data_IF_876511673774
#
_entry.id   IF_876511673774
#
_cell.length_a   1.000
_cell.length_b   1.000
_cell.length_c   1.000
_cell.angle_alpha   90.00
_cell.angle_beta   90.00
_cell.angle_gamma   90.00
#
_symmetry.space_group_name_H-M   'P 1'
#
loop_
_entity.id
_entity.type
_entity.pdbx_description
1 polymer ?
#
# COMPACT_ATOMS: atom_id res chain seq x y z
N UNK A 1 36.20 -2.72 -1.59
CA UNK A 1 35.42 -2.30 -1.41
C UNK A 1 34.28 -2.52 -0.92
N UNK A 2 34.48 -3.36 0.22
CA UNK A 2 33.49 -4.15 1.21
C UNK A 2 32.79 -3.08 1.88
N UNK A 3 32.90 -1.80 2.23
CA UNK A 3 32.75 -0.64 3.14
C UNK A 3 31.53 -0.12 2.26
N UNK A 4 30.54 -0.76 1.38
CA UNK A 4 29.28 0.10 0.69
C UNK A 4 28.40 -0.44 1.01
N UNK A 5 28.01 -1.80 1.53
CA UNK A 5 26.99 -2.05 1.71
C UNK A 5 26.56 -2.70 2.94
N UNK A 6 24.95 -2.47 3.80
CA UNK A 6 24.85 -3.15 4.52
C UNK A 6 25.42 -4.62 4.84
N UNK A 7 26.26 -5.04 6.35
CA UNK A 7 26.43 -6.69 6.59
C UNK A 7 25.42 -7.71 6.02
N UNK A 8 24.08 -7.18 5.98
CA UNK A 8 23.30 -8.86 5.69
C UNK A 8 23.20 -9.09 3.98
N UNK A 9 23.36 -7.96 3.48
CA UNK A 9 23.41 -7.96 1.81
C UNK A 9 25.18 -8.22 1.31
N UNK A 10 26.11 -7.95 2.27
CA UNK A 10 27.09 -8.38 1.57
C UNK A 10 27.46 -10.09 1.30
N UNK A 11 26.81 -10.37 2.90
CA UNK A 11 27.23 -11.98 3.48
C UNK A 11 26.12 -12.57 2.14
N UNK A 12 24.60 -12.21 1.85
CA UNK A 12 24.37 -12.78 1.47
C UNK A 12 24.65 -12.82 -0.42
N UNK A 13 25.35 -12.15 -0.94
CA UNK A 13 25.71 -12.08 -2.33
C UNK A 13 26.82 -13.14 -2.38
N UNK A 14 28.03 -12.85 -1.35
CA UNK A 14 29.08 -14.00 -1.56
C UNK A 14 28.15 -14.95 -1.39
N UNK A 15 27.23 -15.68 0.03
CA UNK A 15 26.67 -16.87 -0.10
C UNK A 15 26.24 -17.22 -1.58
N UNK A 16 25.92 -16.59 -2.43
CA UNK A 16 25.05 -16.92 -3.45
C UNK A 16 26.61 -16.85 -4.73
N UNK A 17 27.58 -16.87 -4.43
CA UNK A 17 28.60 -16.49 -5.36
C UNK A 17 28.28 -15.38 -6.28
N UNK A 18 28.01 -14.39 -6.14
CA UNK A 18 27.55 -13.34 -7.00
C UNK A 18 28.89 -12.29 -6.88
N UNK A 19 28.75 -11.16 -7.74
CA UNK A 19 29.57 -10.11 -7.74
C UNK A 19 28.73 -8.79 -7.75
N UNK A 20 29.05 -8.17 -7.13
CA UNK A 20 28.56 -6.64 -7.12
C UNK A 20 29.07 -5.88 -8.42
N UNK A 21 28.10 -5.16 -9.69
CA UNK A 21 28.86 -4.56 -10.79
C UNK A 21 28.69 -3.67 -10.61
N UNK A 22 27.02 -2.76 -9.92
CA UNK A 22 27.12 -1.35 -9.80
C UNK A 22 25.79 -1.38 -8.76
N UNK A 23 25.50 -0.04 -8.38
CA UNK A 23 24.41 0.07 -6.76
C UNK A 23 24.07 1.42 -7.71
N UNK A 24 22.98 1.67 -7.83
CA UNK A 24 22.48 3.06 -8.72
C UNK A 24 20.99 3.45 -7.58
N UNK A 25 21.20 4.65 -7.11
CA UNK A 25 20.16 5.37 -6.19
C UNK A 25 19.06 4.98 -7.04
N UNK A 26 18.16 4.79 -6.68
CA UNK A 26 16.42 4.83 -7.43
C UNK A 26 16.09 6.03 -6.29
N UNK A 27 15.05 6.77 -6.89
CA UNK A 27 13.92 7.84 -6.68
C UNK A 27 12.82 7.48 -6.63
N UNK A 28 12.27 8.13 -5.76
CA UNK A 28 10.67 7.41 -4.84
C UNK A 28 10.47 7.19 -3.46
N UNK A 29 11.83 6.39 -2.66
CA UNK A 29 11.27 6.73 -1.59
C UNK A 29 11.58 8.19 -0.80
N UNK A 30 10.35 8.26 0.77
CA UNK A 30 10.12 9.27 0.88
C UNK A 30 10.60 8.67 2.23
N UNK A 31 10.78 7.51 2.34
CA UNK A 31 11.53 7.63 4.21
C UNK A 31 12.82 6.08 4.19
N UNK A 32 12.99 5.06 2.97
CA UNK A 32 13.85 3.85 2.79
C UNK A 32 14.84 4.80 1.41
N UNK A 33 16.51 4.29 1.99
CA UNK A 33 16.73 4.68 1.04
C UNK A 33 17.12 3.38 -0.09
N UNK A 34 16.68 3.31 -1.49
CA UNK A 34 16.55 2.50 -2.37
C UNK A 34 17.23 2.36 -3.37
N UNK A 35 17.97 1.45 -3.70
CA UNK A 35 19.32 1.05 -4.55
C UNK A 35 18.74 -0.17 -5.86
N UNK A 36 18.96 0.03 -7.08
CA UNK A 36 19.08 -0.97 -7.76
C UNK A 36 20.77 -1.54 -7.73
N UNK A 37 20.42 -2.83 -7.41
CA UNK A 37 21.73 -3.55 -7.34
C UNK A 37 21.93 -4.30 -8.90
N UNK A 38 22.87 -4.34 -9.71
CA UNK A 38 23.47 -5.01 -10.67
C UNK A 38 24.62 -5.87 -10.08
N UNK A 39 23.78 -7.25 -10.39
CA UNK A 39 24.87 -8.38 -9.64
C UNK A 39 25.35 -9.12 -10.89
N UNK A 40 26.08 -10.00 -11.06
CA UNK A 40 26.87 -10.82 -11.57
C UNK A 40 27.25 -12.39 -11.55
N UNK A 41 26.82 -13.48 -11.98
CA UNK A 41 27.19 -14.54 -11.82
C UNK A 41 28.68 -14.99 -12.20
N UNK A 42 29.24 -16.24 -11.41
CA UNK A 42 30.38 -16.37 -12.52
C UNK A 42 30.64 -16.74 -13.51
N UNK A 43 29.36 -17.21 -14.24
CA UNK A 43 29.33 -17.52 -15.66
C UNK A 43 29.33 -16.34 -16.37
N UNK A 44 28.95 -14.72 -15.79
CA UNK A 44 28.94 -13.53 -16.38
C UNK A 44 27.06 -12.89 -16.56
N UNK A 45 26.36 -14.11 -16.16
CA UNK A 45 24.61 -13.70 -16.06
C UNK A 45 24.76 -12.51 -15.44
N UNK A 46 23.96 -11.51 -15.88
CA UNK A 46 23.44 -10.40 -14.87
C UNK A 46 22.07 -10.46 -13.94
N UNK A 47 21.89 -10.48 -12.96
CA UNK A 47 20.96 -10.35 -12.49
C UNK A 47 21.05 -8.94 -11.63
N UNK A 48 19.77 -8.58 -11.45
CA UNK A 48 19.23 -7.03 -11.12
C UNK A 48 18.36 -7.34 -10.12
N UNK A 49 18.29 -6.46 -9.05
CA UNK A 49 17.77 -6.51 -7.23
C UNK A 49 17.35 -4.97 -7.13
N UNK A 50 16.14 -5.16 -6.09
CA UNK A 50 15.81 -3.41 -5.37
C UNK A 50 16.52 -4.08 -4.04
N UNK A 51 17.37 -2.91 -3.58
CA UNK A 51 17.56 -3.12 -2.14
C UNK A 51 16.68 -1.77 -1.35
N UNK A 52 15.97 -1.67 -0.79
CA UNK A 52 15.60 -0.87 0.51
C UNK A 52 16.32 -1.36 1.49
N UNK A 53 16.72 0.07 2.26
CA UNK A 53 17.34 -0.11 3.51
C UNK A 53 16.49 1.29 4.82
N UNK A 54 16.28 1.06 5.58
CA UNK A 54 16.36 1.68 6.73
C UNK A 54 16.42 1.79 7.86
N UNK A 55 18.22 2.82 7.92
CA UNK A 55 18.75 2.59 9.21
C UNK A 55 17.92 3.14 10.54
N UNK A 56 17.94 2.62 11.49
CA UNK A 56 17.74 3.45 13.16
C UNK A 56 16.57 3.00 13.58
N UNK A 57 15.56 2.71 12.67
CA UNK A 57 13.68 2.27 13.94
C UNK A 57 13.10 1.57 12.66
N UNK A 58 12.99 0.71 11.72
CA UNK A 58 12.24 0.76 10.80
C UNK A 58 12.46 -1.15 10.24
N UNK A 59 13.20 -1.67 10.85
CA UNK A 59 13.14 -2.83 10.52
C UNK A 59 11.67 -3.65 10.52
N UNK A 60 10.70 -3.26 11.22
CA UNK A 60 9.47 -3.92 11.41
C UNK A 60 8.22 -3.18 10.10
N UNK A 61 8.95 -1.97 9.61
CA UNK A 61 8.16 -1.52 8.34
C UNK A 61 8.63 -2.38 6.98
N UNK A 62 10.05 -2.85 7.22
CA UNK A 62 10.43 -3.68 6.02
C UNK A 62 10.04 -4.92 6.22
N UNK A 63 9.68 -6.02 7.28
CA UNK A 63 8.97 -6.92 7.60
C UNK A 63 7.67 -7.16 7.27
N UNK A 64 6.73 -5.88 7.39
CA UNK A 64 5.32 -5.41 7.33
C UNK A 64 5.23 -5.71 5.66
N UNK A 65 6.32 -4.98 4.72
CA UNK A 65 6.31 -4.72 3.13
C UNK A 65 6.66 -6.09 3.06
N UNK A 66 7.59 -6.79 3.20
CA UNK A 66 7.94 -8.32 3.43
C UNK A 66 6.37 -9.16 3.07
N UNK A 67 5.90 -9.01 4.47
CA UNK A 67 4.42 -9.83 4.60
C UNK A 67 3.66 -9.46 3.45
N UNK A 68 3.22 -8.39 3.25
CA UNK A 68 2.32 -7.75 2.38
C UNK A 68 2.82 -7.79 0.76
N UNK A 69 3.91 -8.08 0.42
CA UNK A 69 4.34 -7.89 -1.04
C UNK A 69 4.49 -10.21 -1.01
N UNK A 70 4.49 -10.44 0.33
CA UNK A 70 4.39 -12.39 0.08
C UNK A 70 2.88 -12.53 -0.12
N UNK A 71 1.63 -11.67 0.63
CA UNK A 71 0.16 -12.07 0.55
C UNK A 71 -0.46 -11.45 -0.81
N UNK A 72 0.10 -10.41 -1.03
CA UNK A 72 -0.06 -9.91 -2.68
C UNK A 72 0.40 -11.14 -4.00
N UNK A 73 0.92 -11.71 -3.39
CA UNK A 73 1.88 -12.80 -4.34
C UNK A 73 0.83 -13.73 -4.58
N UNK A 74 -0.01 -13.59 -5.47
CA UNK A 74 -1.08 -14.60 -6.07
C UNK A 74 -0.50 -15.72 -7.62
N UNK A 75 -1.00 -16.79 -7.19
CA UNK A 75 -0.15 -17.57 -8.19
C UNK A 75 -1.63 -17.63 -9.33
N UNK A 76 -2.35 -17.03 -9.49
CA UNK A 76 -3.40 -16.99 -10.22
C UNK A 76 -3.35 -16.57 -11.55
N UNK A 77 -3.83 -16.80 -12.83
CA UNK A 77 -4.04 -16.19 -14.00
C UNK A 77 -4.14 -15.08 -13.92
N UNK A 78 -3.61 -14.24 -14.85
CA UNK A 78 -4.42 -12.31 -14.48
C UNK A 78 -3.86 -11.63 -13.15
N UNK A 79 -3.31 -12.29 -12.50
CA UNK A 79 -2.77 -11.75 -10.93
C UNK A 79 -2.18 -11.07 -11.10
N UNK A 80 -2.33 -9.15 -10.36
CA UNK A 80 -1.20 -8.38 -10.45
C UNK A 80 0.21 -8.67 -10.14
N UNK A 81 1.21 -8.61 -10.75
CA UNK A 81 2.40 -8.48 -10.38
C UNK A 81 3.29 -7.65 -9.43
N UNK A 82 3.84 -8.14 -8.38
CA UNK A 82 4.44 -7.96 -7.63
C UNK A 82 5.77 -7.92 -6.92
N UNK A 83 6.53 -7.39 -6.80
CA UNK A 83 7.75 -7.97 -6.71
C UNK A 83 8.02 -8.88 -6.25
N UNK A 84 8.73 -9.53 -6.11
CA UNK A 84 9.07 -11.07 -5.64
C UNK A 84 9.92 -10.96 -4.32
N UNK A 85 10.01 -11.18 -3.14
CA UNK A 85 10.71 -10.99 -2.03
C UNK A 85 12.21 -12.16 -1.97
N UNK A 86 13.62 -11.47 -2.03
CA UNK A 86 14.65 -12.54 -2.19
C UNK A 86 14.43 -12.51 -0.63
N UNK A 87 15.18 -11.72 -0.01
CA UNK A 87 15.21 -11.93 1.40
C UNK A 87 14.86 -10.28 2.35
N UNK A 88 14.53 -10.51 3.55
CA UNK A 88 14.85 -9.28 4.69
C UNK A 88 15.28 -9.72 5.82
N UNK A 89 16.42 -8.82 6.24
CA UNK A 89 16.99 -8.91 7.54
C UNK A 89 17.09 -7.44 7.95
N UNK A 90 17.32 -7.81 9.20
CA UNK A 90 17.64 -6.07 10.12
C UNK A 90 16.77 -4.70 9.47
N UNK A 91 17.69 -4.33 8.85
CA UNK A 91 17.18 -3.06 8.21
C UNK A 91 17.45 -3.06 6.44
N UNK A 92 17.13 -4.17 6.32
CA UNK A 92 17.39 -4.17 4.73
C UNK A 92 16.25 -5.03 3.89
N UNK A 93 15.83 -5.17 3.13
CA UNK A 93 14.63 -5.79 2.17
C UNK A 93 15.51 -5.69 0.76
N UNK A 94 15.59 -7.13 -0.13
CA UNK A 94 16.01 -6.97 -1.08
C UNK A 94 15.00 -7.81 -1.85
N UNK A 95 14.78 -6.73 -2.76
CA UNK A 95 13.26 -7.61 -3.77
C UNK A 95 13.85 -7.69 -4.93
N UNK A 96 13.07 -8.29 -6.13
CA UNK A 96 13.30 -8.25 -7.54
C UNK A 96 12.72 -7.10 -8.33
N UNK A 97 13.84 -6.88 -9.28
CA UNK A 97 14.29 -5.90 -10.16
C UNK A 97 12.84 -6.06 -11.24
N UNK A 98 11.99 -5.31 -11.04
CA UNK A 98 11.00 -4.95 -11.64
C UNK A 98 11.08 -4.38 -12.99
N UNK A 99 11.68 -4.90 -14.45
CA UNK A 99 12.19 -4.23 -15.53
C UNK A 99 11.50 -3.11 -15.82
N UNK A 100 11.65 -2.06 -16.31
CA UNK A 100 10.67 -1.00 -17.13
C UNK A 100 10.60 -1.55 -18.28
N UNK A 101 8.97 -1.59 -19.08
CA UNK A 101 8.66 -1.67 -20.07
C UNK A 101 8.03 0.00 -20.63
N UNK A 102 7.82 -0.47 -22.12
CA UNK A 102 6.88 0.81 -22.39
C UNK A 102 4.83 0.03 -21.96
N UNK A 103 4.22 0.93 -21.74
CA UNK A 103 2.66 -0.29 -21.20
C UNK A 103 2.23 -0.94 -22.94
N UNK A 104 1.59 -2.42 -22.17
CA UNK A 104 0.97 -2.78 -23.45
C UNK A 104 -0.40 -2.12 -23.62
N UNK A 105 -0.84 -2.47 -25.10
CA UNK A 105 -2.20 -1.65 -25.60
C UNK A 105 -3.62 -1.58 -24.11
N UNK A 106 -3.08 -3.15 -23.35
CA UNK A 106 -4.22 -3.65 -22.84
C UNK A 106 -4.31 -3.38 -20.94
N UNK A 107 -3.09 -2.61 -20.94
CA UNK A 107 -2.49 -2.69 -19.11
C UNK A 107 -3.54 -1.81 -18.61
N UNK A 108 -4.38 -1.10 -18.91
CA UNK A 108 -5.62 -0.77 -17.90
C UNK A 108 -6.70 -1.76 -17.89
N UNK A 109 -6.81 -2.73 -18.50
CA UNK A 109 -7.48 -4.16 -19.36
C UNK A 109 -7.33 -4.99 -17.80
N UNK A 110 -5.72 -4.82 -17.83
CA UNK A 110 -5.17 -6.19 -16.80
C UNK A 110 -5.14 -5.35 -15.50
N UNK A 111 -4.78 -4.29 -15.48
CA UNK A 111 -4.97 -3.87 -14.21
C UNK A 111 -6.24 -4.03 -13.51
N UNK A 112 -7.41 -3.49 -13.85
CA UNK A 112 -8.85 -3.66 -13.53
C UNK A 112 -9.40 -5.57 -13.56
N UNK A 113 -9.08 -6.24 -14.49
CA UNK A 113 -8.78 -7.39 -13.76
C UNK A 113 -8.26 -8.29 -12.85
N UNK A 114 -7.09 -8.02 -12.81
CA UNK A 114 -6.13 -8.26 -11.64
C UNK A 114 -6.53 -7.50 -10.16
N UNK A 115 -6.68 -6.36 -10.43
CA UNK A 115 -7.19 -6.00 -9.01
C UNK A 115 -8.91 -6.85 -8.91
N UNK A 116 -9.47 -6.98 -9.72
CA UNK A 116 -10.88 -7.41 -9.26
C UNK A 116 -10.35 -9.26 -8.40
N UNK A 117 -9.52 -9.72 -9.19
CA UNK A 117 -9.17 -10.42 -8.75
C UNK A 117 -8.59 -11.16 -7.47
N UNK A 118 -7.40 -9.98 -6.65
CA UNK A 118 -6.86 -9.75 -6.04
C UNK A 118 -8.38 -9.92 -4.61
N UNK A 119 -9.19 -8.78 -5.20
CA UNK A 119 -10.06 -8.73 -3.77
C UNK A 119 -11.14 -9.71 -4.53
N UNK A 120 -10.78 -10.68 -4.95
CA UNK A 120 -11.62 -12.09 -4.52
C UNK A 120 -10.92 -13.06 -3.30
N UNK A 121 -9.78 -12.79 -2.84
CA UNK A 121 -9.13 -12.98 -1.62
C UNK A 121 -9.96 -12.39 -0.64
N UNK A 122 -11.01 -13.42 -0.07
CA UNK A 122 -11.65 -13.23 1.51
C UNK A 122 -10.06 -13.14 2.50
N UNK A 123 -10.75 -13.07 3.63
CA UNK A 123 -9.86 -13.25 5.06
C UNK A 123 -10.44 -14.69 5.26
N UNK A 124 -9.58 -15.42 5.43
CA UNK A 124 -10.02 -17.31 6.00
C UNK A 124 -11.37 -17.20 7.42
N UNK A 125 -10.73 -16.23 8.18
CA UNK A 125 -11.51 -16.05 9.17
C UNK A 125 -12.57 -14.72 8.81
N UNK A 126 -13.38 -14.54 7.82
CA UNK A 126 -14.06 -13.36 7.71
C UNK A 126 -13.83 -11.98 8.32
N UNK A 127 -12.96 -11.75 9.31
CA UNK A 127 -12.41 -10.52 10.10
C UNK A 127 -11.83 -9.07 9.11
N UNK A 128 -11.51 -8.32 9.47
CA UNK A 128 -10.63 -7.43 9.12
C UNK A 128 -9.65 -7.16 9.77
N UNK A 129 -8.51 -6.72 8.84
CA UNK A 129 -7.40 -6.43 9.64
C UNK A 129 -6.08 -7.11 9.40
N UNK A 130 -5.13 -7.68 9.59
CA UNK A 130 -3.46 -8.14 9.41
C UNK A 130 -3.06 -8.64 10.03
N UNK A 131 -2.13 -10.33 10.01
CA UNK A 131 -1.43 -10.53 11.51
C UNK A 131 -0.32 -10.31 11.80
N UNK A 132 0.05 -8.68 10.84
CA UNK A 132 0.89 -7.69 11.63
C UNK A 132 0.38 -6.26 10.88
N UNK A 133 0.67 -5.27 12.09
CA UNK A 133 0.02 -4.01 12.01
C UNK A 133 1.29 -3.80 10.16
N UNK A 134 0.90 -2.63 9.56
CA UNK A 134 1.80 -2.77 8.23
C UNK A 134 1.92 -1.09 8.73
N UNK A 135 2.63 -0.41 7.77
CA UNK A 135 2.76 1.23 7.56
C UNK A 135 2.19 1.59 5.91
N UNK A 136 1.48 2.90 5.93
CA UNK A 136 1.07 3.77 4.91
C UNK A 136 2.14 4.59 5.16
N UNK A 137 2.84 4.79 3.95
CA UNK A 137 4.17 6.04 4.16
C UNK A 137 5.28 5.64 5.27
N UNK A 138 5.20 6.63 6.56
CA UNK A 138 6.06 6.48 7.68
C UNK A 138 4.79 6.16 8.55
N UNK A 139 3.41 5.85 8.46
CA UNK A 139 3.08 5.86 9.42
C UNK A 139 2.63 4.19 9.56
N UNK A 140 2.52 4.08 11.27
CA UNK A 140 2.00 2.93 11.61
C UNK A 140 0.84 2.37 11.04
N UNK A 141 0.04 1.30 10.66
CA UNK A 141 -1.04 0.84 10.47
C UNK A 141 -1.50 -0.18 11.44
N UNK A 142 -2.17 -0.07 12.54
CA UNK A 142 -3.00 -0.94 13.54
C UNK A 142 -3.54 -1.87 12.93
N UNK A 143 -3.54 -3.43 12.69
CA UNK A 143 -4.18 -4.47 12.12
C UNK A 143 -4.94 -5.37 12.50
N UNK A 144 -5.18 -5.01 13.92
CA UNK A 144 -5.74 -6.16 15.02
C UNK A 144 -6.97 -6.52 14.50
N UNK A 145 -7.30 -7.62 14.58
CA UNK A 145 -8.20 -8.14 14.04
C UNK A 145 -9.42 -8.25 14.54
N UNK A 146 -10.34 -7.44 13.68
CA UNK A 146 -11.86 -6.94 14.01
C UNK A 146 -13.46 -8.07 13.34
N UNK A 147 -14.09 -8.40 13.95
CA UNK A 147 -15.08 -8.81 13.43
C UNK A 147 -16.14 -8.26 12.29
N UNK A 148 -16.01 -6.50 12.98
CA UNK A 148 -16.88 -5.70 12.29
C UNK A 148 -15.64 -4.05 11.46
N UNK A 149 -15.98 -4.50 10.59
CA UNK A 149 -15.37 -3.51 9.75
C UNK A 149 -15.64 -1.98 9.82
N UNK A 150 -16.93 -1.58 10.48
CA UNK A 150 -16.79 -0.34 10.88
C UNK A 150 -15.87 0.10 12.09
N UNK A 151 -15.81 -0.79 13.20
CA UNK A 151 -14.79 -0.55 14.01
C UNK A 151 -13.80 -0.53 14.17
N UNK A 152 -13.34 -1.72 13.21
CA UNK A 152 -11.89 -1.44 12.15
C UNK A 152 -11.31 -0.34 11.80
N UNK A 153 -12.49 0.29 10.87
CA UNK A 153 -12.17 1.61 10.31
C UNK A 153 -12.29 2.79 11.37
N UNK A 154 -13.27 2.52 12.17
CA UNK A 154 -13.02 3.62 13.60
C UNK A 154 -12.26 4.22 14.09
N UNK A 155 -11.74 2.99 14.88
CA UNK A 155 -10.54 2.53 15.68
C UNK A 155 -9.38 2.37 15.11
N UNK A 156 -9.26 1.68 13.77
CA UNK A 156 -7.74 1.24 13.50
C UNK A 156 -7.25 2.49 12.28
N UNK A 157 -8.02 3.12 11.80
CA UNK A 157 -7.90 4.08 10.58
C UNK A 157 -7.79 5.71 11.06
N UNK A 158 -9.43 5.80 11.53
CA UNK A 158 -9.33 7.30 12.11
C UNK A 158 -9.03 7.83 12.92
N UNK A 159 -9.28 7.06 14.31
CA UNK A 159 -9.08 8.08 15.98
C UNK A 159 -7.53 7.65 16.07
N UNK A 160 -6.88 6.19 15.65
CA UNK A 160 -5.19 6.56 15.57
C UNK A 160 -4.94 7.79 14.88
N UNK A 161 -5.11 8.37 13.74
CA UNK A 161 -4.69 9.11 12.91
C UNK A 161 -5.16 11.01 13.29
N UNK A 162 -6.66 11.16 13.60
CA UNK A 162 -7.18 12.22 14.52
C UNK A 162 -6.36 11.97 15.81
N UNK A 163 -5.96 11.03 16.76
CA UNK A 163 -5.67 11.45 17.92
C UNK A 163 -4.02 11.94 17.89
N UNK A 164 -3.36 11.16 16.59
CA UNK A 164 -1.79 12.07 16.60
C UNK A 164 -1.78 13.06 15.51
N UNK A 165 -2.60 13.70 15.14
CA UNK A 165 -3.18 15.11 14.44
C UNK A 165 -3.39 16.28 15.69
N UNK A 166 -4.50 15.61 16.57
CA UNK A 166 -4.93 16.45 17.68
C UNK A 166 -3.55 16.42 18.65
N UNK A 167 -2.60 15.40 19.08
CA UNK A 167 -1.39 15.96 19.83
C UNK A 167 -0.35 16.85 19.06
N UNK A 168 -0.11 16.81 17.71
CA UNK A 168 0.75 17.47 16.88
C UNK A 168 0.33 19.03 16.49
N UNK A 169 -0.82 19.04 17.02
CA UNK A 169 -1.46 20.11 16.91
C UNK A 169 -2.60 20.49 15.01
N UNK A 170 -2.52 19.08 14.56
CA UNK A 170 -2.89 19.20 13.08
C UNK A 170 -4.49 19.39 12.91
N UNK A 171 -4.91 19.26 13.89
CA UNK A 171 -6.36 19.98 13.76
C UNK A 171 -6.62 19.77 15.14
N UNK A 172 -8.12 20.62 15.38
CA UNK A 172 -8.75 21.35 16.28
C UNK A 172 -9.32 20.24 16.96
N UNK A 173 -9.81 20.27 18.56
CA UNK A 173 -9.98 20.05 19.23
C UNK A 173 -11.96 19.28 19.01
N UNK A 174 -12.34 20.70 18.13
CA UNK A 174 -13.67 20.68 17.24
C UNK A 174 -13.66 19.42 16.04
N UNK A 175 -12.21 19.71 15.32
CA UNK A 175 -12.05 18.52 14.26
C UNK A 175 -12.42 16.79 15.11
N UNK A 176 -11.86 17.00 15.86
CA UNK A 176 -11.52 15.93 16.52
C UNK A 176 -12.53 15.26 17.15
N UNK A 177 -13.61 15.96 17.51
CA UNK A 177 -15.33 15.77 18.06
C UNK A 177 -15.56 15.28 16.92
N UNK A 178 -15.72 15.97 15.83
CA UNK A 178 -16.64 15.67 14.31
C UNK A 178 -16.27 14.44 13.79
N UNK A 179 -14.61 13.89 14.35
CA UNK A 179 -14.14 12.61 13.66
C UNK A 179 -15.17 11.78 14.73
N UNK A 180 -14.70 11.75 15.90
CA UNK A 180 -15.35 10.80 17.09
C UNK A 180 -17.12 10.80 16.27
N UNK A 181 -17.49 12.08 16.24
CA UNK A 181 -19.02 11.76 16.18
C UNK A 181 -19.66 10.58 14.49
N UNK A 182 -18.48 11.50 13.64
CA UNK A 182 -18.51 10.25 12.05
C UNK A 182 -17.80 8.92 12.29
N UNK A 183 -17.30 8.59 13.36
CA UNK A 183 -17.22 7.34 13.61
C UNK A 183 -17.96 6.41 14.62
N UNK A 184 -19.10 7.15 15.18
CA UNK A 184 -20.68 6.68 15.70
C UNK A 184 -21.46 6.44 14.56
N UNK A 185 -21.44 7.12 13.68
CA UNK A 185 -22.15 6.78 12.40
C UNK A 185 -21.55 5.89 11.24
N UNK A 186 -20.84 5.63 11.23
CA UNK A 186 -20.34 4.52 10.12
C UNK A 186 -20.70 3.27 9.97
N UNK A 187 -21.31 2.17 10.64
CA UNK A 187 -22.41 1.93 10.81
C UNK A 187 -23.65 1.96 9.59
N UNK A 188 -23.93 3.19 9.87
CA UNK A 188 -25.16 3.58 8.82
C UNK A 188 -24.83 4.24 7.63
N UNK A 189 -23.42 4.57 7.40
CA UNK A 189 -23.37 5.30 6.25
C UNK A 189 -22.64 4.10 5.57
N UNK A 190 -21.76 3.21 5.89
CA UNK A 190 -21.11 2.23 5.05
C UNK A 190 -21.79 0.66 5.28
N UNK A 191 -22.15 0.52 3.65
CA UNK A 191 -22.99 -0.96 4.08
C UNK A 191 -22.17 -2.27 4.16
N UNK A 192 -22.48 -3.51 4.60
CA UNK A 192 -21.97 -4.38 4.72
C UNK A 192 -21.56 -5.03 3.75
N UNK A 193 -19.91 -5.29 3.97
CA UNK A 193 -19.23 -5.91 2.99
C UNK A 193 -17.91 -7.26 3.60
N UNK A 194 -17.80 -7.86 2.62
CA UNK A 194 -16.93 -8.81 3.07
C UNK A 194 -15.36 -7.85 3.20
N UNK A 195 -14.27 -8.43 4.16
CA UNK A 195 -13.23 -7.87 3.97
C UNK A 195 -12.40 -8.90 3.17
N UNK A 196 -11.08 -7.66 2.42
CA UNK A 196 -10.59 -8.75 0.76
C UNK A 196 -9.17 -8.42 1.16
N UNK A 197 -8.23 -8.53 0.38
CA UNK A 197 -7.21 -8.62 0.60
C UNK A 197 -6.96 -6.85 -0.24
N UNK A 198 -6.93 -5.86 0.20
CA UNK A 198 -6.05 -4.79 -0.50
C UNK A 198 -4.90 -4.83 -0.46
N UNK A 199 -4.43 -3.97 -1.42
CA UNK A 199 -2.74 -3.31 -1.47
C UNK A 199 -2.68 -1.88 -0.21
N UNK A 200 -3.65 -1.38 0.17
CA UNK A 200 -3.49 -0.58 1.29
C UNK A 200 -3.21 0.98 1.02
N UNK A 201 -2.60 1.23 -0.16
CA UNK A 201 -1.86 2.31 -0.48
C UNK A 201 -2.13 2.24 -2.44
N UNK A 202 -3.03 2.17 -2.87
CA UNK A 202 -3.25 1.87 -4.15
C UNK A 202 -3.55 3.29 -4.64
N UNK A 203 -2.23 3.89 -5.35
CA UNK A 203 -2.40 5.54 -5.82
C UNK A 203 -1.50 5.23 -8.16
N UNK A 204 -1.50 6.13 -8.11
CA UNK A 204 -0.85 5.86 -9.66
C UNK A 204 0.91 5.71 -9.25
N UNK A 205 1.37 6.34 -8.33
CA UNK A 205 2.82 6.31 -7.76
C UNK A 205 3.05 4.94 -7.82
N UNK A 206 2.30 3.63 -7.07
CA UNK A 206 2.35 2.45 -6.82
C UNK A 206 2.09 1.46 -7.26
N UNK A 207 1.84 2.12 -9.02
CA UNK A 207 1.39 1.25 -10.17
C UNK A 207 2.36 0.83 -10.94
N UNK A 208 3.26 0.41 -11.34
CA UNK A 208 4.58 0.62 -12.27
C UNK A 208 4.34 -0.29 -13.47
N UNK A 209 4.69 0.11 -14.79
CA UNK A 209 4.82 -0.70 -16.14
C UNK A 209 6.29 -1.85 -15.64
N UNK A 210 5.58 -3.01 -15.60
CA UNK A 210 6.59 -3.99 -15.23
C UNK A 210 7.53 -4.25 -16.42
N UNK A 211 7.99 -5.68 -16.43
CA UNK A 211 8.59 -6.75 -17.79
C UNK A 211 7.30 -6.81 -18.64
N UNK A 212 7.57 -7.04 -19.89
CA UNK A 212 6.40 -6.81 -20.93
C UNK A 212 5.13 -6.37 -21.22
N UNK A 213 5.35 -5.07 -20.48
CA UNK A 213 4.55 -3.59 -20.38
C UNK A 213 3.02 -4.00 -19.81
N UNK A 214 3.64 -5.35 -18.49
CA UNK A 214 2.45 -5.47 -17.51
C UNK A 214 2.17 -4.40 -16.49
N UNK A 215 1.28 -4.33 -15.54
CA UNK A 215 0.76 -3.69 -14.78
C UNK A 215 1.41 -4.81 -13.40
N UNK A 216 2.37 -3.83 -12.42
CA UNK A 216 2.85 -4.33 -11.12
C UNK A 216 2.86 -3.21 -10.30
N UNK A 217 2.59 -3.90 -8.83
CA UNK A 217 2.22 -3.15 -7.73
C UNK A 217 3.43 -3.02 -6.46
N UNK A 218 3.45 -1.89 -5.99
CA UNK A 218 4.77 -1.79 -5.31
C UNK A 218 3.94 -1.25 -3.94
N UNK A 219 5.15 -1.24 -3.07
CA UNK A 219 5.19 -0.58 -2.02
C UNK A 219 4.11 -0.24 -1.54
N UNK A 220 3.32 -1.80 -0.74
CA UNK A 220 1.93 -2.01 -0.77
C UNK A 220 1.91 -1.48 1.14
N UNK A 221 0.87 -1.20 1.49
CA UNK A 221 0.26 -1.55 3.10
C UNK A 221 -0.83 -2.09 3.51
N UNK A 222 -0.50 -3.27 3.24
CA UNK A 222 -1.64 -4.23 3.10
C UNK A 222 -2.40 -4.84 4.22
N UNK A 223 -3.53 -5.07 4.08
CA UNK A 223 -4.53 -5.23 5.20
C UNK A 223 -5.91 -5.93 4.53
N UNK A 224 -6.85 -6.66 5.22
CA UNK A 224 -7.56 -7.22 4.65
C UNK A 224 -8.83 -6.38 5.14
N UNK A 225 -9.80 -5.78 4.02
CA UNK A 225 -10.32 -4.27 4.22
C UNK A 225 -11.34 -4.25 3.25
N UNK A 226 -12.14 -3.01 3.38
CA UNK A 226 -13.38 -2.89 1.97
C UNK A 226 -12.79 -2.80 0.70
N UNK A 227 -13.39 -3.51 -0.78
CA UNK A 227 -12.47 -3.43 -1.82
C UNK A 227 -12.55 -1.49 -1.89
N UNK A 228 -13.80 -0.86 -1.70
CA UNK A 228 -14.24 0.21 -1.82
C UNK A 228 -13.42 1.14 -1.26
N UNK A 229 -12.33 0.93 -0.08
CA UNK A 229 -10.96 1.50 0.28
C UNK A 229 -10.13 1.23 -0.54
N UNK A 230 -9.83 1.07 -1.50
CA UNK A 230 -8.46 0.81 -2.44
C UNK A 230 -9.11 1.60 -3.61
N UNK A 231 -10.03 1.29 -4.17
CA UNK A 231 -10.56 1.81 -4.96
C UNK A 231 -11.02 3.93 -4.79
N UNK A 232 -11.65 4.07 -3.52
CA UNK A 232 -11.58 5.56 -3.39
C UNK A 232 -10.45 6.23 -3.47
N UNK A 233 -8.85 5.39 -2.80
CA UNK A 233 -7.75 5.54 -2.88
C UNK A 233 -6.97 5.73 -4.80
N UNK A 234 -7.18 5.47 -5.58
CA UNK A 234 -6.83 5.47 -6.64
C UNK A 234 -7.39 6.44 -7.03
N UNK A 235 -8.74 7.07 -7.17
CA UNK A 235 -9.39 8.22 -7.55
C UNK A 235 -8.40 9.46 -6.70
N UNK A 236 -7.65 9.87 -5.36
CA UNK A 236 -7.33 11.04 -4.83
C UNK A 236 -6.62 11.75 -5.80
N UNK A 237 -6.10 11.09 -6.27
CA UNK A 237 -4.13 11.60 -7.01
C UNK A 237 -4.15 11.71 -8.79
N UNK A 238 -5.62 12.13 -9.33
CA UNK A 238 -5.90 12.25 -10.61
C UNK A 238 -6.79 11.00 -11.71
N UNK A 239 -7.18 10.00 -10.43
CA UNK A 239 -7.35 8.79 -10.98
C UNK A 239 -6.99 7.95 -11.64
N UNK A 240 -7.46 6.69 -11.80
CA UNK A 240 -7.24 6.07 -12.79
C UNK A 240 -8.42 5.88 -13.91
N UNK A 241 -7.81 5.04 -15.13
CA UNK A 241 -8.30 5.32 -16.92
C UNK A 241 -9.93 4.92 -16.71
N UNK A 242 -10.71 5.25 -17.13
CA UNK A 242 -12.00 4.94 -17.10
C UNK A 242 -12.07 3.34 -17.34
N UNK A 243 -11.28 3.20 -18.45
CA UNK A 243 -11.38 1.96 -19.15
C UNK A 243 -10.97 1.10 -17.52
N UNK A 244 -9.96 1.16 -16.72
CA UNK A 244 -9.79 0.41 -15.63
C UNK A 244 -10.87 0.41 -14.80
N UNK A 245 -12.02 1.25 -14.54
CA UNK A 245 -12.88 1.28 -13.34
C UNK A 245 -14.06 0.06 -14.56
N UNK A 246 -14.52 0.44 -15.70
CA UNK A 246 -15.33 -0.20 -16.07
C UNK A 246 -14.75 -1.48 -16.28
N UNK A 247 -13.66 -2.27 -16.16
CA UNK A 247 -13.32 -3.72 -16.47
C UNK A 247 -13.00 -3.99 -15.08
N UNK A 248 -13.08 -3.18 -14.02
CA UNK A 248 -12.95 -3.81 -12.32
C UNK A 248 -14.09 -3.79 -12.31
N UNK A 249 -15.01 -2.69 -12.52
CA UNK A 249 -16.74 -2.86 -12.24
C UNK A 249 -17.33 -4.15 -13.09
N UNK A 250 -17.03 -4.51 -14.03
CA UNK A 250 -17.55 -5.88 -14.78
C UNK A 250 -17.24 -7.40 -14.12
N UNK A 251 -16.25 -7.15 -13.10
CA UNK A 251 -15.41 -8.55 -13.06
C UNK A 251 -15.23 -8.63 -11.34
N UNK A 252 -16.07 -7.65 -10.78
CA UNK A 252 -15.53 -7.53 -9.01
C UNK A 252 -17.59 -7.66 -8.45
N UNK A 253 -17.74 -7.90 -7.00
CA UNK A 253 -19.17 -7.93 -6.81
C UNK A 253 -19.15 -6.62 -5.78
N UNK A 254 -18.22 -5.28 -6.37
CA UNK A 254 -18.32 -4.06 -6.26
C UNK A 254 -19.78 -3.59 -5.95
N UNK A 255 -20.32 -2.96 -4.60
CA UNK A 255 -21.41 -2.17 -4.42
C UNK A 255 -21.83 -1.18 -5.49
N UNK A 256 -23.28 -0.72 -5.53
CA UNK A 256 -23.37 0.52 -6.53
C UNK A 256 -23.48 1.62 -5.87
N UNK A 257 -22.80 2.50 -5.89
CA UNK A 257 -22.68 3.66 -6.09
C UNK A 257 -21.59 3.70 -4.46
N UNK A 258 -20.52 2.90 -4.93
CA UNK A 258 -19.25 3.06 -4.16
C UNK A 258 -18.47 4.49 -4.29
N UNK A 259 -18.73 5.38 -5.56
CA UNK A 259 -17.98 6.51 -5.64
C UNK A 259 -18.68 7.85 -4.81
N UNK A 260 -19.87 7.56 -3.91
CA UNK A 260 -20.43 8.39 -3.18
C UNK A 260 -20.21 8.21 -1.83
N UNK A 261 -19.38 6.99 -1.93
CA UNK A 261 -18.64 6.43 -0.27
C UNK A 261 -17.52 6.78 -0.22
N UNK A 262 -16.90 7.43 -1.60
CA UNK A 262 -14.93 7.27 -1.88
C UNK A 262 -14.66 8.87 -0.86
N UNK A 263 -15.30 9.45 -0.22
CA UNK A 263 -15.01 10.65 0.43
C UNK A 263 -14.71 9.94 2.25
N UNK A 264 -15.70 9.29 2.34
CA UNK A 264 -15.54 8.16 3.71
C UNK A 264 -14.19 7.57 3.77
N UNK A 265 -14.10 6.62 2.73
CA UNK A 265 -12.57 5.63 2.71
C UNK A 265 -11.34 6.46 2.76
N UNK A 266 -11.54 7.77 1.68
CA UNK A 266 -10.51 8.72 1.73
C UNK A 266 -10.14 9.55 3.06
N UNK A 267 -10.87 9.56 3.96
CA UNK A 267 -10.47 10.32 4.75
C UNK A 267 -9.36 9.25 5.88
N UNK A 268 -9.39 8.39 5.43
CA UNK A 268 -7.97 7.70 5.98
C UNK A 268 -6.38 8.48 5.63
N UNK A 269 -6.88 8.68 4.49
CA UNK A 269 -5.47 9.21 3.49
C UNK A 269 -5.20 10.40 3.61
N UNK A 270 -6.28 11.09 3.65
CA UNK A 270 -6.51 13.04 4.25
C UNK A 270 -5.80 12.91 5.40
N UNK A 271 -5.92 12.19 6.53
CA UNK A 271 -5.15 12.33 7.88
C UNK A 271 -3.99 11.76 7.72
N UNK A 272 -3.16 10.61 7.18
CA UNK A 272 -2.53 10.09 7.09
C UNK A 272 -1.49 11.47 6.13
N UNK A 273 -1.68 11.99 5.23
CA UNK A 273 -0.89 13.14 4.42
C UNK A 273 -1.18 13.95 5.25
N UNK A 274 -1.99 14.36 6.12
CA UNK A 274 -2.11 15.70 7.03
C UNK A 274 -0.80 15.62 8.09
N UNK A 275 -0.92 14.21 8.59
CA UNK A 275 -0.22 13.60 9.66
C UNK A 275 1.45 13.91 8.88
N UNK A 276 1.63 12.95 7.48
CA UNK A 276 3.19 12.61 7.07
C UNK A 276 3.86 14.33 6.67
N UNK A 277 2.88 15.09 5.57
CA UNK A 277 3.04 16.50 5.12
C UNK A 277 2.97 17.53 5.68
N UNK A 278 1.46 17.93 6.49
CA UNK A 278 1.15 19.09 6.91
C UNK A 278 -0.16 19.72 6.22
N UNK A 279 -0.35 20.81 6.73
CA UNK A 279 -1.30 21.35 6.26
C UNK A 279 -1.88 21.92 4.90
N UNK A 280 -1.61 21.05 4.10
CA UNK A 280 -2.30 21.34 2.63
C UNK A 280 -3.86 20.26 2.64
N UNK A 281 -3.52 19.38 3.33
CA UNK A 281 -4.55 18.24 3.18
C UNK A 281 -5.50 18.48 4.39
N UNK A 282 -5.76 19.58 5.20
CA UNK A 282 -6.45 19.90 6.16
C UNK A 282 -7.89 20.44 5.98
N UNK A 283 -7.77 21.20 4.65
CA UNK A 283 -9.13 21.26 4.03
C UNK A 283 -10.07 20.11 3.77
N UNK A 284 -9.50 19.39 3.14
CA UNK A 284 -9.96 17.93 2.41
C UNK A 284 -10.52 16.98 3.91
N UNK A 285 -9.87 17.14 5.00
CA UNK A 285 -10.31 16.60 6.36
C UNK A 285 -11.39 17.56 6.79
N UNK A 286 -11.23 18.66 6.67
CA UNK A 286 -12.35 19.87 7.20
C UNK A 286 -13.47 19.11 6.56
N UNK A 287 -13.33 19.24 5.43
CA UNK A 287 -14.66 19.42 4.13
C UNK A 287 -15.44 18.35 4.71
N UNK A 288 -14.68 16.76 4.35
CA UNK A 288 -15.51 15.74 4.52
C UNK A 288 -16.22 15.44 6.04
N UNK A 289 -15.36 15.54 6.87
CA UNK A 289 -15.83 15.34 8.41
C UNK A 289 -16.47 16.42 8.88
N UNK A 290 -17.04 17.72 8.16
CA UNK A 290 -18.27 18.16 8.35
C UNK A 290 -19.39 17.85 7.68
N UNK A 291 -19.52 17.57 6.48
CA UNK A 291 -20.26 16.73 5.38
C UNK A 291 -20.90 15.83 6.44
N UNK A 292 -20.48 14.79 6.71
CA UNK A 292 -21.01 13.86 7.51
C UNK A 292 -21.09 13.67 9.02
N UNK A 293 -20.47 14.67 9.64
CA UNK A 293 -20.89 14.71 11.40
C UNK A 293 -21.60 15.69 11.22
N UNK A 294 -22.43 16.38 10.50
CA UNK A 294 -23.55 17.39 10.34
C UNK A 294 -24.97 16.60 11.11
#
# INVERSE_FOLDING_TARGET
>A
MPDLFPEPIAKWIGQQSLQLIASTPLSGGCIAQVRQLTLQTKQGNRIQLVLKQMPGRAAEQLTAEMCGLQALHLSEPHALRVPQVVMQEGDCLLLEYLSPSPPADDFDTQLGIGLALQHCSESDCGQFGFDTDTFCGGTRQPNQWQTDGAVFYARQRYQVLATQSLQLNLITAGVFDQILRLCDKLPELLPGQPAVLLHGDLWSGNVICGPQGQPALIDPAVYYGWAEAELAMTQMFGGFSHRFYQVYEANSNILPGWRDRADLYNLYHYLNHLLLFGGAYHRDVERIVKYYSG
#
